data_IF_170355154968
#
_entry.id   IF_170355154968
#
_cell.length_a   1.000
_cell.length_b   1.000
_cell.length_c   1.000
_cell.angle_alpha   90.00
_cell.angle_beta   90.00
_cell.angle_gamma   90.00
#
_symmetry.space_group_name_H-M   'P 1'
#
loop_
_entity.id
_entity.type
_entity.pdbx_description
1 polymer ?
#
# COMPACT_ATOMS: atom_id res chain seq x y z
N UNK A 1 35.21 9.72 -4.60
CA UNK A 1 34.08 10.20 -4.51
C UNK A 1 33.07 9.01 -4.83
N UNK A 2 32.69 8.30 -3.69
CA UNK A 2 31.90 6.82 -3.99
C UNK A 2 30.92 7.07 -4.66
N UNK A 3 30.64 6.26 -5.77
CA UNK A 3 29.80 5.67 -6.71
C UNK A 3 28.76 4.36 -6.20
N UNK A 4 27.14 4.63 -5.92
CA UNK A 4 26.76 3.62 -5.29
C UNK A 4 25.66 3.82 -6.35
N UNK A 5 25.43 2.29 -6.84
CA UNK A 5 24.26 1.66 -7.80
C UNK A 5 23.20 1.42 -6.70
N UNK A 6 22.40 2.18 -6.68
CA UNK A 6 21.13 1.52 -5.48
C UNK A 6 20.90 -0.07 -6.15
N UNK A 7 20.98 -0.99 -5.35
CA UNK A 7 20.28 -2.51 -5.61
C UNK A 7 19.95 -2.61 -4.75
N UNK A 8 18.36 -3.49 -5.23
CA UNK A 8 17.43 -4.44 -4.42
C UNK A 8 17.69 -4.91 -3.64
N UNK A 9 17.37 -5.74 -2.23
CA UNK A 9 17.25 -6.19 -1.16
C UNK A 9 16.64 -7.47 -1.92
N UNK A 10 17.03 -8.84 -1.66
CA UNK A 10 15.74 -9.52 -1.65
C UNK A 10 15.58 -10.16 -0.27
N UNK A 11 14.12 -9.99 0.19
CA UNK A 11 13.27 -9.76 1.12
C UNK A 11 12.69 -11.53 1.26
N UNK A 12 12.98 -11.79 2.28
CA UNK A 12 12.57 -13.07 3.31
C UNK A 12 11.98 -12.48 4.55
N UNK A 13 10.70 -13.28 4.62
CA UNK A 13 9.87 -14.57 3.92
C UNK A 13 9.36 -13.60 2.35
N UNK A 14 9.14 -14.58 1.49
CA UNK A 14 8.78 -13.60 0.31
C UNK A 14 9.83 -13.62 -1.51
N UNK A 15 10.86 -13.77 -0.79
CA UNK A 15 11.54 -14.05 -1.71
C UNK A 15 11.37 -12.87 -3.12
N UNK A 16 10.66 -11.92 -3.10
CA UNK A 16 10.94 -10.50 -3.98
C UNK A 16 11.74 -9.54 -3.44
N UNK A 17 12.19 -8.37 -4.37
CA UNK A 17 13.32 -7.88 -4.37
C UNK A 17 12.13 -6.43 -4.70
N UNK A 18 12.87 -5.40 -3.34
CA UNK A 18 12.13 -4.57 -2.75
C UNK A 18 13.79 -3.24 -2.81
N UNK A 19 13.38 -2.23 -2.60
CA UNK A 19 14.37 -0.82 -2.29
C UNK A 19 14.96 -1.21 -0.83
N UNK A 20 16.09 -0.79 -0.67
CA UNK A 20 17.12 -0.97 0.45
C UNK A 20 15.94 -0.45 1.99
N UNK A 21 15.00 0.70 1.35
CA UNK A 21 14.26 1.48 2.12
C UNK A 21 13.07 0.81 2.91
N UNK A 22 12.75 -0.80 2.34
CA UNK A 22 12.17 -1.43 3.28
C UNK A 22 12.73 -2.08 4.67
N UNK A 23 13.91 -2.19 4.62
CA UNK A 23 14.49 -2.90 6.37
C UNK A 23 13.67 -1.29 7.40
N UNK A 24 13.08 -0.53 6.74
CA UNK A 24 12.77 0.37 7.59
C UNK A 24 11.09 0.49 7.99
N UNK A 25 10.49 -0.40 7.03
CA UNK A 25 9.21 -0.18 7.63
C UNK A 25 8.30 -1.88 7.38
N UNK A 26 9.63 -2.93 7.03
CA UNK A 26 9.00 -4.20 6.86
C UNK A 26 8.45 -5.00 8.71
N UNK A 27 9.05 -4.38 9.90
CA UNK A 27 8.37 -4.89 11.10
C UNK A 27 7.21 -4.02 11.03
N UNK A 28 7.03 -2.53 11.04
CA UNK A 28 5.91 -1.81 11.05
C UNK A 28 5.16 -2.37 10.19
N UNK A 29 4.74 -2.66 8.73
CA UNK A 29 3.68 -3.63 8.26
C UNK A 29 3.70 -4.93 8.95
N UNK A 30 4.42 -5.16 9.51
CA UNK A 30 4.30 -6.65 10.23
C UNK A 30 3.39 -6.48 11.25
N UNK A 31 3.44 -5.88 12.05
CA UNK A 31 2.74 -5.34 13.30
C UNK A 31 2.11 -4.32 13.11
N UNK A 32 1.59 -3.57 11.65
CA UNK A 32 0.38 -2.83 11.61
C UNK A 32 -0.80 -3.42 12.18
N UNK A 33 -1.77 -2.84 13.03
CA UNK A 33 -3.35 -2.89 13.35
C UNK A 33 -4.11 -3.60 11.60
N UNK A 34 -4.78 -4.27 11.69
CA UNK A 34 -6.25 -4.65 10.92
C UNK A 34 -7.31 -4.44 11.76
N UNK A 35 -8.36 -4.41 10.73
CA UNK A 35 -9.68 -4.17 11.59
C UNK A 35 -10.75 -5.09 10.50
N UNK A 36 -11.57 -5.68 10.84
CA UNK A 36 -12.35 -6.05 10.30
C UNK A 36 -13.37 -5.95 9.23
N UNK A 37 -13.50 -4.58 8.97
CA UNK A 37 -14.02 -3.69 7.75
C UNK A 37 -12.84 -2.94 6.90
N UNK A 38 -11.79 -3.49 7.35
CA UNK A 38 -11.06 -2.94 6.20
C UNK A 38 -11.32 -3.71 4.67
N UNK A 39 -10.62 -3.00 3.93
CA UNK A 39 -11.08 -3.61 2.37
C UNK A 39 -9.57 -3.69 1.78
N UNK A 40 -8.93 -4.86 1.38
CA UNK A 40 -7.77 -5.10 0.79
C UNK A 40 -7.68 -5.50 -0.78
N UNK A 41 -6.84 -4.55 -1.46
CA UNK A 41 -7.05 -5.31 -2.91
C UNK A 41 -5.19 -5.39 -3.12
N UNK A 42 -4.94 -7.06 -3.22
CA UNK A 42 -3.33 -7.26 -3.27
C UNK A 42 -3.46 -8.10 -4.56
N UNK A 43 -2.57 -7.58 -5.42
CA UNK A 43 -1.95 -7.66 -6.69
C UNK A 43 -0.78 -7.94 -6.97
N UNK A 44 -0.56 -8.51 -7.77
CA UNK A 44 0.81 -7.98 -8.60
C UNK A 44 1.09 -6.99 -9.32
N UNK A 45 2.04 -6.30 -9.59
CA UNK A 45 1.96 -4.91 -10.17
C UNK A 45 1.50 -5.40 -11.71
N UNK A 46 0.74 -4.08 -12.19
CA UNK A 46 0.34 -4.45 -13.72
C UNK A 46 -0.84 -5.24 -14.11
N UNK A 47 -1.76 -6.08 -13.15
CA UNK A 47 -2.39 -6.86 -13.56
C UNK A 47 -3.96 -6.18 -13.32
N UNK A 48 -4.17 -5.08 -13.67
CA UNK A 48 -5.38 -4.35 -13.49
C UNK A 48 -5.73 -2.92 -12.21
N UNK A 49 -4.62 -3.41 -10.79
CA UNK A 49 -4.85 -2.40 -10.01
C UNK A 49 -5.33 -1.44 -9.72
N UNK A 50 -5.14 -0.64 -10.67
CA UNK A 50 -5.77 0.83 -10.82
C UNK A 50 -7.53 0.51 -11.32
N UNK A 51 -7.86 -0.33 -12.24
CA UNK A 51 -8.86 -0.38 -12.18
C UNK A 51 -9.82 -1.23 -11.38
N UNK A 52 -9.43 -1.94 -10.55
CA UNK A 52 -10.52 -2.51 -9.23
C UNK A 52 -10.22 -1.26 -8.05
N UNK A 53 -9.01 -1.07 -7.79
CA UNK A 53 -9.22 0.06 -6.43
C UNK A 53 -10.85 0.79 -6.86
N UNK A 54 -10.49 1.48 -8.49
CA UNK A 54 -11.62 2.50 -8.42
C UNK A 54 -13.22 1.45 -8.06
N UNK A 55 -13.38 0.70 -8.72
CA UNK A 55 -14.32 -0.07 -8.55
C UNK A 55 -14.54 -0.51 -6.92
N UNK A 56 -13.40 -0.89 -6.60
CA UNK A 56 -13.92 -0.68 -5.16
C UNK A 56 -14.03 0.19 -4.22
N UNK A 57 -13.67 0.79 -4.09
CA UNK A 57 -13.88 2.45 -3.68
C UNK A 57 -14.87 2.90 -3.99
N UNK A 58 -15.55 2.97 -5.35
CA UNK A 58 -17.19 3.44 -5.88
C UNK A 58 -18.01 2.32 -5.36
N UNK A 59 -17.85 0.85 -4.87
CA UNK A 59 -18.97 0.13 -4.27
C UNK A 59 -18.91 0.16 -3.31
N UNK A 60 -18.19 0.48 -2.15
CA UNK A 60 -18.11 0.75 -0.77
C UNK A 60 -18.23 2.29 -0.71
N UNK A 61 -18.76 3.19 -1.59
CA UNK A 61 -19.36 4.48 -1.26
C UNK A 61 -20.54 4.40 -2.19
N UNK A 62 -21.41 3.33 -2.16
CA UNK A 62 -22.56 3.39 -2.72
C UNK A 62 -22.75 4.01 -4.15
N UNK A 63 -21.68 4.22 -4.89
CA UNK A 63 -21.33 4.51 -6.36
C UNK A 63 -21.34 5.83 -6.11
N UNK A 64 -21.00 6.50 -5.11
CA UNK A 64 -20.76 8.39 -5.28
C UNK A 64 -19.83 8.87 -6.31
N UNK A 65 -19.70 8.78 -7.08
CA UNK A 65 -19.40 9.06 -8.41
C UNK A 65 -18.80 10.27 -8.53
N UNK A 66 -19.59 11.26 -7.90
CA UNK A 66 -18.94 12.38 -8.24
C UNK A 66 -18.10 12.95 -6.80
N UNK A 67 -17.89 12.32 -5.89
CA UNK A 67 -17.10 11.94 -5.06
C UNK A 67 -15.62 11.75 -5.73
N UNK A 68 -15.70 10.53 -6.31
CA UNK A 68 -14.85 9.78 -6.63
C UNK A 68 -14.38 10.56 -7.72
N UNK A 69 -14.83 11.45 -8.53
CA UNK A 69 -14.37 12.52 -9.57
C UNK A 69 -13.11 13.38 -9.00
N UNK A 70 -13.72 14.42 -7.93
CA UNK A 70 -13.34 15.27 -7.09
C UNK A 70 -12.12 14.99 -5.99
N UNK A 71 -12.15 13.30 -6.24
CA UNK A 71 -10.59 12.87 -5.06
C UNK A 71 -9.62 12.50 -5.14
N UNK A 72 -8.55 12.75 -5.01
CA UNK A 72 -7.35 11.34 -5.55
C UNK A 72 -7.47 10.62 -5.41
N UNK A 73 -7.57 9.36 -6.47
CA UNK A 73 -7.40 7.92 -5.94
C UNK A 73 -5.70 7.67 -4.98
N UNK A 74 -5.04 8.39 -4.72
CA UNK A 74 -4.15 8.58 -3.58
C UNK A 74 -4.92 8.48 -2.53
N UNK A 75 -6.06 9.44 -2.16
CA UNK A 75 -6.15 9.78 -1.07
C UNK A 75 -7.53 9.41 -0.63
N UNK A 76 -7.97 7.98 -1.59
CA UNK A 76 -8.89 7.33 -1.51
C UNK A 76 -8.28 6.11 -1.21
N UNK A 77 -7.49 5.17 -2.09
CA UNK A 77 -7.26 4.19 -1.72
C UNK A 77 -5.92 4.43 -1.47
N UNK A 78 -5.35 4.03 -0.02
CA UNK A 78 -3.63 3.95 0.16
C UNK A 78 -2.95 3.05 -0.52
N UNK A 79 -1.25 3.17 -0.79
CA UNK A 79 -0.69 2.44 -1.39
C UNK A 79 -0.31 1.72 0.16
N UNK A 80 0.48 0.49 0.65
CA UNK A 80 1.12 0.14 1.61
C UNK A 80 2.56 0.62 1.53
N UNK A 81 2.70 0.17 0.74
CA UNK A 81 4.72 0.18 0.67
C UNK A 81 4.46 1.61 -0.80
N UNK A 82 4.15 2.49 -0.33
CA UNK A 82 4.04 3.94 -1.23
C UNK A 82 5.86 4.16 -0.95
N UNK A 83 6.01 4.90 0.87
CA UNK A 83 7.16 5.35 1.27
C UNK A 83 8.12 4.11 1.00
N UNK A 84 8.33 2.78 0.06
CA UNK A 84 9.45 2.53 0.34
C UNK A 84 9.48 2.50 -1.70
N UNK A 85 9.08 2.26 -2.20
CA UNK A 85 9.22 2.12 -3.65
C UNK A 85 9.00 3.79 -4.73
N UNK A 86 8.32 4.44 -3.99
CA UNK A 86 8.07 5.36 -4.80
C UNK A 86 8.81 6.61 -4.30
N UNK A 87 9.60 6.76 -2.93
CA UNK A 87 10.76 7.60 -2.70
C UNK A 87 11.94 6.82 -2.56
N UNK A 88 12.17 6.92 -4.11
CA UNK A 88 13.33 6.63 -4.74
C UNK A 88 13.66 7.03 -5.85
N UNK A 89 15.00 7.60 -6.01
CA UNK A 89 15.03 8.38 -7.51
C UNK A 89 14.47 9.52 -8.09
N UNK A 90 14.20 10.01 -8.95
CA UNK A 90 14.38 11.14 -9.51
C UNK A 90 12.87 11.97 -8.58
N UNK A 91 11.67 11.40 -8.60
CA UNK A 91 10.49 11.93 -7.79
C UNK A 91 10.56 11.90 -6.37
N UNK A 92 11.64 11.48 -5.89
CA UNK A 92 11.91 11.34 -4.24
C UNK A 92 11.30 12.89 -3.46
N UNK A 93 11.46 13.96 -3.77
CA UNK A 93 10.94 15.00 -3.32
C UNK A 93 9.62 14.65 -3.53
N UNK A 94 9.31 14.38 -4.39
CA UNK A 94 7.12 14.76 -4.79
C UNK A 94 6.76 13.55 -3.64
N UNK A 95 7.14 12.53 -3.45
CA UNK A 95 6.76 11.27 -3.00
C UNK A 95 6.48 11.40 -1.47
N UNK A 96 8.00 12.02 -1.23
CA UNK A 96 8.48 12.57 0.38
C UNK A 96 7.33 13.28 0.77
N UNK A 97 6.58 14.44 0.26
CA UNK A 97 5.20 15.23 0.65
C UNK A 97 4.28 14.18 0.70
N UNK A 98 3.83 13.45 0.27
CA UNK A 98 3.01 12.40 0.58
C UNK A 98 2.86 11.61 2.06
N UNK A 99 3.64 11.80 2.55
CA UNK A 99 4.24 11.50 4.18
C UNK A 99 4.36 9.85 4.07
N UNK A 100 4.19 9.02 5.31
CA UNK A 100 4.96 7.96 5.58
C UNK A 100 3.61 7.43 5.61
N UNK A 101 3.58 5.81 4.65
CA UNK A 101 2.34 5.90 3.86
C UNK A 101 1.76 4.93 5.11
N UNK A 102 2.38 4.57 6.15
CA UNK A 102 1.24 3.27 7.71
C UNK A 102 0.98 4.57 8.40
N UNK A 103 1.21 5.75 8.46
CA UNK A 103 0.80 7.09 9.24
C UNK A 103 -0.15 7.15 8.69
N UNK A 104 -0.28 7.57 7.41
CA UNK A 104 -1.60 7.60 6.79
C UNK A 104 -2.45 6.73 6.42
N UNK A 105 -2.74 5.45 6.53
CA UNK A 105 -3.28 3.96 6.47
C UNK A 105 -4.11 3.85 7.97
N UNK A 106 -2.99 4.63 8.93
CA UNK A 106 -3.11 4.86 10.49
C UNK A 106 -4.41 5.46 10.76
N UNK A 107 -4.38 6.85 10.19
CA UNK A 107 -5.26 7.99 10.28
C UNK A 107 -6.17 8.05 9.37
N UNK A 108 -6.83 7.09 8.43
CA UNK A 108 -7.79 6.90 7.25
C UNK A 108 -9.01 6.80 7.50
N UNK A 109 -9.87 7.55 7.08
CA UNK A 109 -11.76 7.14 7.86
C UNK A 109 -11.74 5.69 7.55
N UNK A 110 -12.44 5.50 8.42
CA UNK A 110 -13.26 3.76 8.23
C UNK A 110 -14.63 3.72 6.90
N UNK A 111 -14.57 2.71 6.39
CA UNK A 111 -14.08 1.88 6.73
C UNK A 111 -12.77 2.07 5.73
N UNK A 112 -11.50 0.98 5.73
CA UNK A 112 -10.06 1.66 5.36
C UNK A 112 -10.24 0.85 3.92
N UNK A 113 -9.89 1.65 2.76
CA UNK A 113 -9.32 1.00 1.50
C UNK A 113 -7.90 0.79 1.38
N UNK A 114 -7.21 -0.24 1.26
CA UNK A 114 -5.37 -0.47 0.94
C UNK A 114 -5.56 -0.97 0.06
N UNK A 115 -4.39 -0.82 -0.62
CA UNK A 115 -3.58 -1.58 -1.91
C UNK A 115 -2.21 -2.00 -1.30
N UNK A 116 -2.29 -3.06 -1.97
CA UNK A 116 -0.31 -3.63 -1.70
C UNK A 116 -0.29 -4.50 -3.22
N UNK A 117 1.12 -4.52 -3.39
CA UNK A 117 1.86 -5.60 -4.53
C UNK A 117 2.78 -6.49 -3.73
N UNK A 118 2.91 -6.42 -2.08
CA UNK A 118 3.58 -6.84 -1.79
C UNK A 118 2.82 -8.41 -1.19
N UNK A 119 4.05 -9.70 -1.61
CA UNK A 119 3.38 -10.95 -1.20
C UNK A 119 2.69 -11.15 0.14
N UNK A 120 1.80 -11.77 0.28
CA UNK A 120 0.68 -12.32 1.38
C UNK A 120 1.78 -12.45 2.62
N UNK A 121 3.05 -13.25 2.21
CA UNK A 121 3.98 -13.16 4.17
C UNK A 121 4.67 -12.12 4.22
N UNK A 122 4.46 -10.91 3.72
CA UNK A 122 5.23 -9.33 3.95
C UNK A 122 4.30 -8.86 4.72
N UNK A 123 2.42 -8.87 4.67
CA UNK A 123 1.64 -8.25 4.92
C UNK A 123 1.46 -8.46 6.80
N UNK A 124 0.48 -7.44 7.37
CA UNK A 124 0.13 -7.28 8.60
C UNK A 124 0.26 -8.44 9.28
N UNK A 125 0.41 -9.49 9.94
CA UNK A 125 0.24 -10.48 10.81
C UNK A 125 -1.43 -10.93 11.29
N UNK A 126 -1.94 -9.68 11.67
CA UNK A 126 -3.45 -9.52 11.92
C UNK A 126 -4.24 -9.87 10.58
N UNK A 127 -4.13 -9.82 9.29
CA UNK A 127 -4.77 -10.34 8.55
C UNK A 127 -5.63 -11.42 8.51
N UNK A 128 -4.46 -12.69 8.83
CA UNK A 128 -4.91 -13.80 8.89
C UNK A 128 -6.15 -14.26 10.09
N UNK A 129 -5.60 -13.14 11.34
CA UNK A 129 -7.16 -13.47 12.42
C UNK A 129 -7.95 -12.97 12.29
N UNK A 130 -7.85 -11.27 11.93
CA UNK A 130 -9.36 -10.73 11.25
C UNK A 130 -9.83 -11.12 10.16
N UNK A 131 -9.50 -11.52 9.27
CA UNK A 131 -10.10 -12.02 8.04
C UNK A 131 -10.74 -10.98 7.38
N UNK A 132 -10.31 -9.83 7.18
CA UNK A 132 -11.00 -8.57 6.44
C UNK A 132 -11.42 -8.97 4.96
N UNK A 133 -11.78 -8.05 4.27
CA UNK A 133 -12.27 -8.58 3.11
C UNK A 133 -10.91 -8.28 2.45
N UNK A 134 -10.67 -9.11 1.29
CA UNK A 134 -9.56 -9.32 0.31
C UNK A 134 -10.12 -9.48 -0.77
N UNK A 135 -9.50 -8.46 -1.89
CA UNK A 135 -9.87 -8.92 -3.33
C UNK A 135 -8.33 -9.41 -3.73
N UNK A 136 -7.82 -10.77 -4.83
CA UNK A 136 -6.51 -10.76 -4.86
C UNK A 136 -6.54 -10.94 -7.05
#
# INVERSE_FOLDING_TARGET
>A
MFAYKPSFLKVQPGRCLMPPTIVFFAQRIRDMQVYEDDTWLISYPRTGSHWAQEMIWCIGQDFNYEKAARTSILERVFFLESSIVMTVGKYDEWFKKLGDSLENIKNMPRPRYIKTHLPWNLLPKQLHEKKPKVIA
#
